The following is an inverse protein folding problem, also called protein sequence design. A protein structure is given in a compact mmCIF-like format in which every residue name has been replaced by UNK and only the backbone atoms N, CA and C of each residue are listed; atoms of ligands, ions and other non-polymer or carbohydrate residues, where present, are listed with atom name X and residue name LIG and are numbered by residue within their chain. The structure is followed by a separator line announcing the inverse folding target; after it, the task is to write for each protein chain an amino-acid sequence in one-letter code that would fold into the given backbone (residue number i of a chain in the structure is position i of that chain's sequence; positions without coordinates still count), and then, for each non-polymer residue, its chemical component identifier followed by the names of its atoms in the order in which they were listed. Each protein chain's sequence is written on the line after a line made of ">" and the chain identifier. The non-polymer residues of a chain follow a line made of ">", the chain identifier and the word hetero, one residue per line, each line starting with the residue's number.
data_IF_868606651791
#
_entry.id   IF_868606651791
#
_cell.length_a   1.000
_cell.length_b   1.000
_cell.length_c   1.000
_cell.angle_alpha   90.00
_cell.angle_beta   90.00
_cell.angle_gamma   90.00
#
_symmetry.space_group_name_H-M   'P 1'
#
loop_
_entity.id
_entity.type
_entity.pdbx_description
1 polymer ?
#
# COMPACT_ATOMS: atom_id res chain seq x y z
N UNK A 1 -24.50 -8.53 -10.98
CA UNK A 1 -22.59 -7.73 -10.79
C UNK A 1 -21.85 -8.39 -12.00
N UNK A 2 -21.02 -8.05 -12.79
CA UNK A 2 -20.45 -8.35 -13.93
C UNK A 2 -19.00 -9.28 -13.39
N UNK A 3 -18.29 -9.64 -14.23
CA UNK A 3 -17.05 -9.59 -14.45
C UNK A 3 -15.66 -8.85 -13.83
N UNK A 4 -16.28 -7.32 -14.54
CA UNK A 4 -15.72 -5.93 -13.70
C UNK A 4 -15.42 -6.36 -12.47
N UNK A 5 -16.55 -6.20 -11.84
CA UNK A 5 -16.93 -6.27 -10.04
C UNK A 5 -16.13 -7.69 -9.23
N UNK A 6 -16.11 -9.08 -9.84
CA UNK A 6 -15.10 -9.85 -9.63
C UNK A 6 -13.52 -9.84 -9.54
N UNK A 7 -13.31 -8.83 -11.00
CA UNK A 7 -11.87 -8.13 -10.98
C UNK A 7 -11.49 -7.61 -9.71
N UNK A 8 -12.25 -6.62 -9.20
CA UNK A 8 -11.90 -5.56 -8.40
C UNK A 8 -12.02 -6.22 -6.88
N UNK A 9 -12.90 -7.21 -6.47
CA UNK A 9 -12.29 -8.02 -5.24
C UNK A 9 -11.18 -8.78 -5.10
N UNK A 10 -10.93 -9.45 -6.49
CA UNK A 10 -9.70 -10.26 -6.65
C UNK A 10 -7.97 -9.00 -6.25
N UNK A 11 -8.56 -8.13 -7.22
CA UNK A 11 -7.17 -7.28 -7.13
C UNK A 11 -7.34 -6.59 -5.31
N UNK A 12 -8.66 -6.66 -4.69
CA UNK A 12 -8.18 -5.98 -3.52
C UNK A 12 -8.09 -7.48 -2.71
N UNK A 13 -8.32 -8.74 -2.92
CA UNK A 13 -7.24 -9.30 -2.13
C UNK A 13 -6.00 -9.92 -2.13
N UNK A 14 -5.17 -9.60 -3.68
CA UNK A 14 -3.92 -9.47 -4.20
C UNK A 14 -3.60 -8.45 -3.41
N UNK A 15 -3.62 -7.11 -3.43
CA UNK A 15 -3.45 -5.92 -2.39
C UNK A 15 -3.07 -6.21 -0.94
N UNK A 16 -3.81 -6.74 -0.51
CA UNK A 16 -3.43 -7.36 1.01
C UNK A 16 -2.80 -8.10 0.69
N UNK A 17 -2.69 -9.41 0.20
CA UNK A 17 -1.57 -10.31 0.21
C UNK A 17 -0.15 -9.46 -0.71
N UNK A 18 -0.13 -8.50 -0.90
CA UNK A 18 1.60 -7.72 -1.65
C UNK A 18 1.82 -6.77 -0.13
N UNK A 19 0.65 -5.97 0.45
CA UNK A 19 0.91 -5.32 1.54
C UNK A 19 1.17 -6.60 2.69
N UNK A 20 0.65 -6.91 3.58
CA UNK A 20 1.18 -8.39 3.98
C UNK A 20 2.89 -9.13 3.85
N UNK A 21 2.83 -8.88 2.18
CA UNK A 21 4.04 -9.35 1.82
C UNK A 21 5.39 -8.43 2.07
N UNK A 22 5.24 -7.09 1.88
CA UNK A 22 6.42 -6.36 2.01
C UNK A 22 6.23 -6.21 3.49
N UNK A 23 5.28 -6.16 3.98
CA UNK A 23 5.10 -6.02 5.60
C UNK A 23 5.92 -6.82 6.56
N UNK A 24 6.17 -7.96 5.99
CA UNK A 24 6.17 -9.01 6.48
C UNK A 24 8.31 -9.05 5.78
N UNK A 25 8.56 -8.19 4.65
CA UNK A 25 9.52 -8.22 4.26
C UNK A 25 10.46 -7.09 4.37
N UNK A 26 9.83 -6.13 5.58
CA UNK A 26 10.51 -5.07 6.26
C UNK A 26 10.89 -5.67 7.52
N UNK A 27 10.45 -6.59 8.44
CA UNK A 27 11.05 -7.22 9.52
C UNK A 27 12.88 -7.78 8.94
N UNK A 28 13.28 -8.17 8.28
CA UNK A 28 14.77 -8.67 7.98
C UNK A 28 15.50 -7.54 7.42
N UNK A 29 14.76 -5.98 7.28
CA UNK A 29 15.32 -5.00 6.99
C UNK A 29 15.45 -4.47 8.35
N UNK A 30 14.79 -3.96 9.50
CA UNK A 30 14.12 -3.66 10.31
C UNK A 30 15.32 -4.60 11.54
N UNK A 31 15.25 -5.68 12.02
CA UNK A 31 16.35 -6.68 12.30
C UNK A 31 16.84 -7.34 11.64
N UNK A 32 18.26 -7.57 10.72
CA UNK A 32 18.78 -8.67 10.05
C UNK A 32 19.66 -9.83 10.87
N UNK A 33 18.68 -9.86 12.20
CA UNK A 33 19.76 -10.61 13.23
C UNK A 33 18.90 -12.36 12.99
N UNK A 34 17.43 -11.78 12.85
CA UNK A 34 16.42 -13.02 12.61
C UNK A 34 16.33 -13.74 11.47
N UNK A 35 15.64 -15.07 11.69
CA UNK A 35 15.52 -16.10 10.58
C UNK A 35 15.43 -16.13 9.21
N UNK A 36 15.69 -14.99 8.44
CA UNK A 36 15.43 -14.50 6.46
C UNK A 36 16.38 -15.08 6.26
N UNK A 37 17.51 -14.59 6.82
CA UNK A 37 18.80 -15.12 6.13
C UNK A 37 19.37 -16.70 6.20
N UNK A 38 18.31 -17.75 7.22
CA UNK A 38 18.44 -18.62 7.13
C UNK A 38 17.56 -19.04 5.61
N UNK A 39 16.61 -18.64 5.91
CA UNK A 39 15.28 -19.05 4.91
C UNK A 39 15.94 -18.61 3.47
N UNK A 40 16.47 -17.44 3.21
CA UNK A 40 17.14 -16.75 2.00
C UNK A 40 18.41 -18.45 1.43
N UNK A 41 19.15 -18.57 2.40
CA UNK A 41 19.95 -19.40 2.62
C UNK A 41 19.39 -20.99 1.74
N UNK A 42 18.05 -21.11 2.50
CA UNK A 42 17.81 -22.89 2.54
C UNK A 42 16.99 -22.86 1.05
N UNK A 43 16.36 -21.26 0.47
CA UNK A 43 15.37 -21.36 -0.53
C UNK A 43 15.87 -21.31 -1.79
N UNK A 44 17.26 -20.87 -1.79
CA UNK A 44 18.20 -20.58 -3.43
C UNK A 44 19.35 -21.33 -3.46
N UNK A 45 19.41 -22.27 -2.74
CA UNK A 45 20.44 -23.30 -2.55
C UNK A 45 22.13 -22.84 -3.59
N UNK A 46 22.24 -21.76 -3.42
CA UNK A 46 23.47 -20.76 -4.09
C UNK A 46 23.73 -19.67 -3.05
N UNK A 47 25.34 -19.57 -3.05
CA UNK A 47 26.35 -18.54 -2.15
C UNK A 47 25.24 -17.16 -2.18
N UNK A 48 25.25 -16.59 -1.31
CA UNK A 48 24.44 -15.39 -0.91
C UNK A 48 24.70 -14.01 -1.82
N UNK A 49 25.49 -14.14 -3.03
CA UNK A 49 26.62 -12.92 -3.46
C UNK A 49 26.36 -12.78 -5.33
N UNK A 50 25.05 -13.47 -5.63
CA UNK A 50 24.45 -12.57 -6.71
C UNK A 50 24.27 -10.91 -6.51
N UNK A 51 24.81 -10.05 -6.91
CA UNK A 51 24.16 -8.86 -7.03
C UNK A 51 22.92 -8.44 -7.30
N UNK A 52 21.88 -7.62 -6.69
CA UNK A 52 20.69 -7.17 -7.00
C UNK A 52 21.31 -6.11 -7.97
N UNK A 53 21.27 -6.17 -9.31
CA UNK A 53 21.68 -5.40 -10.21
C UNK A 53 19.89 -4.09 -10.31
N UNK A 54 20.27 -3.36 -10.13
CA UNK A 54 19.14 -2.12 -10.32
C UNK A 54 19.77 -1.52 -11.68
N UNK A 55 18.91 -2.01 -13.01
CA UNK A 55 18.97 -0.84 -14.43
C UNK A 55 18.22 0.14 -14.29
N UNK A 56 18.76 1.50 -15.31
CA UNK A 56 17.83 2.17 -15.80
C UNK A 56 16.93 2.04 -17.13
N UNK A 57 15.89 2.71 -16.98
CA UNK A 57 14.92 2.53 -17.86
C UNK A 57 15.46 2.78 -18.92
N UNK A 58 16.75 2.95 -19.84
CA UNK A 58 17.31 2.73 -21.29
C UNK A 58 17.97 1.11 -21.20
N UNK A 59 17.98 0.23 -19.98
CA UNK A 59 18.81 -1.05 -19.44
C UNK A 59 19.81 -1.12 -19.37
N UNK A 60 20.74 0.00 -19.07
CA UNK A 60 22.02 0.73 -18.50
C UNK A 60 22.37 -0.28 -17.28
N UNK A 61 22.69 -0.84 -16.49
CA UNK A 61 22.85 -1.07 -15.04
C UNK A 61 22.99 0.32 -14.17
N UNK A 62 22.54 0.54 -13.52
CA UNK A 62 23.04 1.37 -12.54
C UNK A 62 23.51 1.46 -11.39
N UNK A 63 23.55 0.43 -11.04
CA UNK A 63 23.85 -0.12 -9.77
C UNK A 63 23.76 -1.80 -9.65
N UNK A 64 24.87 -2.31 -8.71
CA UNK A 64 24.78 -4.19 -8.13
C UNK A 64 25.17 -3.68 -6.89
N UNK A 65 23.58 -4.24 -6.12
CA UNK A 65 24.21 -3.79 -4.48
C UNK A 65 23.96 -5.55 -4.02
N UNK A 66 24.59 -5.97 -2.88
CA UNK A 66 24.85 -6.91 -2.49
C UNK A 66 23.87 -7.31 -1.26
N UNK A 67 22.48 -8.07 -1.63
CA UNK A 67 21.37 -8.36 0.12
C UNK A 67 22.28 -8.25 1.02
N UNK A 68 23.58 -8.57 1.42
CA UNK A 68 24.22 -8.76 2.54
C UNK A 68 24.61 -7.20 3.11
N UNK A 69 25.08 -6.70 2.36
CA UNK A 69 25.21 -5.13 2.79
C UNK A 69 24.04 -4.28 2.38
N UNK A 70 23.84 -4.91 2.29
CA UNK A 70 22.11 -3.46 1.96
C UNK A 70 21.46 -4.25 3.42
N UNK A 71 21.21 -5.50 4.05
CA UNK A 71 20.79 -5.89 5.55
C UNK A 71 21.65 -5.02 6.62
N UNK A 72 23.02 -5.76 6.63
CA UNK A 72 23.67 -4.89 7.18
C UNK A 72 23.57 -3.42 7.32
N UNK A 73 23.58 -2.22 6.27
CA UNK A 73 23.17 -1.24 6.25
C UNK A 73 21.92 -0.86 7.00
N UNK A 74 21.10 -1.81 6.42
CA UNK A 74 19.36 -1.37 6.83
C UNK A 74 19.61 -1.51 8.62
N UNK A 75 20.34 -2.51 9.13
CA UNK A 75 20.86 -2.59 10.74
C UNK A 75 21.06 -0.99 11.29
N UNK A 76 22.11 -0.95 10.59
CA UNK A 76 23.03 0.46 11.00
C UNK A 76 21.95 1.72 11.01
N UNK A 77 21.19 1.43 10.10
CA UNK A 77 20.59 2.83 9.49
C UNK A 77 19.13 2.92 10.11
N UNK A 78 19.03 2.01 11.14
CA UNK A 78 17.60 1.78 11.91
C UNK A 78 17.24 3.02 12.78
N UNK A 79 17.02 3.98 12.07
CA UNK A 79 16.24 5.12 12.70
C UNK A 79 14.57 4.69 12.79
N UNK A 80 13.42 5.21 13.65
CA UNK A 80 12.22 5.19 13.82
C UNK A 80 11.50 5.34 12.85
N UNK A 81 11.37 5.67 11.62
CA UNK A 81 10.83 5.41 10.53
C UNK A 81 10.48 5.02 9.43
N UNK A 82 11.78 4.02 8.91
CA UNK A 82 11.91 3.58 7.68
C UNK A 82 10.58 2.89 7.60
N UNK A 83 10.61 1.90 8.70
CA UNK A 83 9.40 0.74 8.70
C UNK A 83 8.20 1.75 8.11
N UNK A 84 7.63 2.46 9.32
CA UNK A 84 7.01 3.00 9.04
C UNK A 84 6.62 3.81 7.50
N UNK A 85 7.34 4.10 7.06
CA UNK A 85 7.75 5.19 5.76
C UNK A 85 6.93 3.42 4.48
N UNK A 86 7.41 2.35 4.56
CA UNK A 86 7.22 0.96 4.15
C UNK A 86 6.04 0.96 3.84
N UNK A 87 5.76 0.82 5.38
CA UNK A 87 4.20 0.68 5.05
C UNK A 87 3.14 1.14 4.50
N UNK A 88 3.73 3.02 5.02
CA UNK A 88 2.58 3.76 4.30
C UNK A 88 2.60 4.47 2.56
N UNK A 89 3.89 3.20 2.10
CA UNK A 89 4.35 3.44 0.83
C UNK A 89 3.13 2.73 0.40
N UNK A 90 3.11 0.74 0.64
CA UNK A 90 2.34 0.09 0.30
C UNK A 90 0.67 0.64 0.24
N UNK A 91 0.50 1.22 1.73
CA UNK A 91 -0.83 1.22 1.39
C UNK A 91 -1.33 2.58 0.85
N UNK A 92 0.08 3.21 0.53
CA UNK A 92 -0.27 4.41 -0.50
C UNK A 92 -0.45 3.66 -2.01
N UNK A 93 0.12 2.90 -2.33
CA UNK A 93 -0.12 1.96 -3.51
C UNK A 93 -0.81 1.52 -3.90
N UNK A 94 -1.15 0.67 -3.17
CA UNK A 94 -2.50 -0.45 -3.11
C UNK A 94 -3.44 0.65 -3.06
N UNK A 95 -3.97 1.63 -2.49
CA UNK A 95 -4.84 2.61 -2.17
C UNK A 95 -4.99 3.29 -3.62
N UNK A 96 -4.03 3.87 -4.52
CA UNK A 96 -4.24 4.63 -5.42
C UNK A 96 -4.38 3.11 -6.94
N UNK A 97 -4.43 2.37 -6.42
CA UNK A 97 -4.29 1.07 -7.53
C UNK A 97 -5.73 0.24 -7.57
N UNK A 98 -6.24 0.40 -6.41
CA UNK A 98 -7.63 -0.09 -6.04
C UNK A 98 -8.75 1.06 -6.46
N UNK A 99 -8.28 2.50 -6.31
CA UNK A 99 -9.01 3.59 -6.67
C UNK A 99 -9.23 3.84 -7.75
N UNK A 100 -8.29 3.85 -8.64
CA UNK A 100 -7.86 4.03 -9.99
C UNK A 100 -8.78 2.79 -11.02
N UNK A 101 -8.63 1.61 -10.48
CA UNK A 101 -9.53 0.02 -11.35
C UNK A 101 -10.85 0.22 -11.01
N UNK A 102 -11.61 0.44 -9.63
CA UNK A 102 -12.78 1.23 -9.48
C UNK A 102 -13.43 2.38 -10.46
N UNK A 103 -12.77 3.49 -10.28
CA UNK A 103 -12.57 4.66 -11.50
C UNK A 103 -12.79 4.02 -13.23
N UNK A 104 -11.94 3.53 -13.52
CA UNK A 104 -11.63 2.96 -15.11
C UNK A 104 -12.65 1.59 -15.06
N UNK A 105 -13.00 1.18 -14.17
CA UNK A 105 -14.45 -0.22 -14.69
C UNK A 105 -15.75 0.71 -14.41
N UNK A 106 -16.01 1.89 -14.41
CA UNK A 106 -17.06 3.33 -14.44
C UNK A 106 -17.95 2.24 -13.36
N UNK A 107 -17.49 1.71 -11.97
CA UNK A 107 -17.94 0.90 -11.26
C UNK A 107 -18.32 1.97 -9.45
N UNK A 108 -17.87 3.39 -9.80
CA UNK A 108 -17.89 4.48 -8.84
C UNK A 108 -19.23 4.63 -8.18
N UNK A 109 -19.98 4.44 -7.63
CA UNK A 109 -21.00 4.87 -6.88
C UNK A 109 -20.76 5.73 -6.11
N UNK A 110 -21.53 7.08 -6.63
CA UNK A 110 -21.10 8.32 -5.40
C UNK A 110 -22.44 8.41 -4.14
N UNK A 111 -23.24 7.08 -4.51
CA UNK A 111 -24.43 7.28 -3.12
C UNK A 111 -23.83 6.09 -2.13
N UNK A 112 -23.03 5.36 -2.59
CA UNK A 112 -22.23 4.25 -1.76
C UNK A 112 -21.21 5.40 -0.37
N UNK A 113 -21.31 5.16 0.67
CA UNK A 113 -20.16 6.03 1.32
C UNK A 113 -18.56 5.13 1.71
N UNK A 114 -18.78 3.98 1.58
CA UNK A 114 -17.38 3.04 1.35
C UNK A 114 -16.89 4.10 -0.28
N UNK A 115 -17.45 3.74 -1.19
CA UNK A 115 -16.60 4.34 -2.35
C UNK A 115 -16.61 5.06 -2.26
N UNK A 116 -17.28 6.59 -2.00
CA UNK A 116 -17.00 7.80 -1.63
C UNK A 116 -15.90 7.79 -0.70
N UNK A 117 -15.56 7.06 0.42
CA UNK A 117 -14.41 6.77 1.08
C UNK A 117 -12.75 6.74 0.20
N UNK A 118 -13.14 5.55 -0.54
CA UNK A 118 -12.54 4.81 -1.23
C UNK A 118 -11.76 5.59 -2.46
N UNK A 119 -12.45 6.49 -2.94
CA UNK A 119 -12.21 7.94 -3.98
C UNK A 119 -11.23 8.69 -3.42
N UNK A 120 -11.75 9.43 -1.97
CA UNK A 120 -10.96 10.41 -1.58
C UNK A 120 -9.68 9.58 -0.77
N UNK A 121 -9.73 8.73 -0.39
CA UNK A 121 -8.49 8.06 -0.05
C UNK A 121 -7.47 8.08 -1.02
N UNK A 122 -7.77 7.13 -2.23
CA UNK A 122 -7.10 7.58 -3.40
C UNK A 122 -6.74 8.37 -4.23
N UNK A 123 -7.27 9.68 -3.89
CA UNK A 123 -6.66 11.20 -4.46
C UNK A 123 -5.71 11.21 -3.73
N UNK A 124 -6.14 10.98 -1.87
CA UNK A 124 -5.02 12.09 -0.57
C UNK A 124 -3.89 11.00 -1.12
N UNK A 125 -3.56 9.55 -1.42
CA UNK A 125 -2.42 8.77 -1.78
C UNK A 125 -1.78 9.39 -3.23
N UNK A 126 -2.43 9.68 -4.57
CA UNK A 126 -2.39 10.09 -5.67
C UNK A 126 -1.58 11.97 -5.29
N UNK A 127 -1.89 12.67 -4.00
CA UNK A 127 -1.51 14.08 -4.00
C UNK A 127 -0.51 14.14 -2.73
N UNK A 128 0.40 13.21 -2.39
CA UNK A 128 1.46 13.00 -1.37
C UNK A 128 0.99 12.53 -0.48
N UNK A 129 -0.05 12.01 -0.31
CA UNK A 129 -0.36 11.19 1.45
C UNK A 129 -1.39 12.10 2.05
N UNK A 130 -1.99 13.07 1.67
CA UNK A 130 -2.40 14.49 1.97
C UNK A 130 -4.03 14.54 1.43
N UNK A 131 -4.92 14.87 2.78
CA UNK A 131 -6.31 14.91 2.29
C UNK A 131 -6.59 16.22 1.18
N UNK A 132 -7.28 16.20 0.17
CA UNK A 132 -7.23 17.09 -1.20
C UNK A 132 -8.74 17.71 -1.14
N UNK A 133 -9.67 17.87 -0.23
CA UNK A 133 -10.88 18.31 -0.27
C UNK A 133 -10.96 19.64 -1.09
N UNK A 134 -11.87 19.97 -2.61
CA UNK A 134 -11.68 20.68 -3.19
C UNK A 134 -13.57 21.39 -3.17
N UNK A 135 -13.66 22.57 -3.05
CA UNK A 135 -15.21 23.10 -3.56
C UNK A 135 -16.16 22.20 -2.65
N UNK A 136 -16.48 22.52 -1.43
CA UNK A 136 -16.97 21.89 -0.63
C UNK A 136 -17.35 20.44 -0.27
N UNK A 137 -15.82 19.54 -0.61
CA UNK A 137 -15.79 18.17 -0.60
C UNK A 137 -15.37 17.63 1.16
N UNK A 138 -16.07 16.16 1.43
CA UNK A 138 -16.73 15.84 0.94
C UNK A 138 -18.05 15.96 0.76
N UNK A 139 -18.44 16.08 -0.45
CA UNK A 139 -20.19 16.44 -0.81
C UNK A 139 -21.01 15.03 -0.64
N UNK A 140 -20.45 14.51 -0.66
CA UNK A 140 -21.41 13.22 -0.24
C UNK A 140 -20.68 11.86 0.98
N UNK A 141 -21.70 11.43 1.86
CA UNK A 141 -21.17 10.39 3.07
C UNK A 141 -19.71 9.49 2.48
N UNK A 142 -18.79 10.00 3.31
CA UNK A 142 -17.62 9.52 2.92
C UNK A 142 -17.09 8.74 4.25
N UNK A 143 -17.51 7.33 4.11
CA UNK A 143 -17.30 6.57 5.59
C UNK A 143 -16.95 5.48 5.61
N UNK A 144 -16.26 4.72 6.21
CA UNK A 144 -15.36 3.65 6.39
C UNK A 144 -15.48 3.37 8.01
N UNK A 145 -16.22 2.69 8.40
CA UNK A 145 -16.57 2.21 9.72
C UNK A 145 -16.99 3.29 10.82
N UNK A 146 -15.93 3.23 11.47
CA UNK A 146 -15.76 4.48 12.79
C UNK A 146 -15.23 5.60 12.11
N UNK A 147 -14.16 5.71 10.66
CA UNK A 147 -13.67 6.29 9.99
C UNK A 147 -14.69 7.47 9.18
N UNK A 148 -14.82 8.81 9.62
CA UNK A 148 -15.80 9.52 9.10
C UNK A 148 -14.83 10.57 8.23
N UNK A 149 -14.74 10.95 7.13
CA UNK A 149 -14.07 11.85 6.75
C UNK A 149 -15.11 13.47 6.13
N UNK A 150 -14.59 14.44 6.89
CA UNK A 150 -14.96 15.54 6.58
C UNK A 150 -13.42 16.77 6.34
N UNK A 151 -14.47 17.89 5.41
CA UNK A 151 -13.47 19.02 5.14
C UNK A 151 -12.95 19.33 6.25
N UNK A 152 -12.97 18.92 7.34
CA UNK A 152 -11.58 19.52 8.68
C UNK A 152 -10.27 18.70 8.61
N UNK A 153 -10.69 17.44 7.89
CA UNK A 153 -9.50 16.41 7.36
C UNK A 153 -8.61 17.23 6.25
N UNK A 154 -9.06 18.18 5.31
CA UNK A 154 -8.07 18.64 4.28
C UNK A 154 -6.68 19.21 4.94
N UNK A 155 -5.64 18.90 3.84
CA UNK A 155 -4.23 18.97 3.84
C UNK A 155 -3.51 18.42 5.46
N UNK A 156 -4.46 16.81 6.09
CA UNK A 156 -4.08 16.14 7.33
C UNK A 156 -3.36 14.69 6.27
N UNK A 157 -2.57 14.36 7.19
CA UNK A 157 -1.45 12.78 6.54
C UNK A 157 -2.72 11.62 6.19
N UNK A 158 -2.75 11.35 5.46
CA UNK A 158 -3.96 10.12 5.06
C UNK A 158 -3.54 8.56 5.45
N UNK A 159 -2.67 8.09 4.77
CA UNK A 159 -1.84 7.03 5.25
C UNK A 159 -1.19 6.69 6.18
N UNK A 160 -1.34 6.36 7.39
CA UNK A 160 -0.45 6.09 8.28
C UNK A 160 -0.79 7.68 8.94
N UNK A 161 -1.60 8.41 9.04
CA UNK A 161 -2.59 9.58 9.55
C UNK A 161 -3.56 9.05 10.26
N UNK A 162 -4.69 9.61 9.43
CA UNK A 162 -6.12 9.20 9.72
C UNK A 162 -6.49 7.64 9.12
N UNK A 163 -6.19 7.01 8.56
CA UNK A 163 -5.89 5.60 8.08
C UNK A 163 -4.77 4.62 8.57
N UNK A 164 -4.90 3.92 9.53
CA UNK A 164 -4.14 3.34 9.66
C UNK A 164 -3.82 2.03 8.86
N UNK A 165 -2.73 1.05 9.53
CA UNK A 165 -2.54 0.03 8.55
C UNK A 165 -3.80 -1.23 8.65
N UNK A 166 -4.39 -1.10 9.89
CA UNK A 166 -5.11 -1.96 10.49
C UNK A 166 -6.63 -1.19 9.70
N UNK A 167 -7.16 -0.08 9.55
CA UNK A 167 -7.82 0.88 8.91
C UNK A 167 -8.01 0.23 7.08
N UNK A 168 -6.64 0.62 6.47
CA UNK A 168 -6.38 0.21 4.98
C UNK A 168 -6.83 -1.12 4.70
N UNK A 169 -6.53 -2.53 6.02
CA UNK A 169 -7.04 -4.01 5.64
C UNK A 169 -8.44 -4.21 5.72
N UNK A 170 -8.90 -3.51 6.79
CA UNK A 170 -10.66 -3.72 6.86
C UNK A 170 -11.18 -2.57 5.59
N UNK A 171 -10.34 -1.47 5.27
CA UNK A 171 -10.99 -0.95 3.63
C UNK A 171 -10.72 -1.56 2.74
N UNK A 172 -9.57 -2.78 2.50
CA UNK A 172 -9.54 -3.76 1.25
C UNK A 172 -10.78 -4.98 1.65
N UNK A 173 -11.06 -5.51 3.14
CA UNK A 173 -12.24 -6.32 3.36
C UNK A 173 -13.50 -5.98 2.44
N UNK A 174 -13.76 -4.71 3.32
CA UNK A 174 -15.32 -4.14 3.25
C UNK A 174 -15.43 -3.90 1.52
N UNK A 175 -14.02 -3.72 0.87
CA UNK A 175 -14.51 -3.36 -0.59
C UNK A 175 -14.54 -4.53 -1.28
N UNK A 176 -13.99 -5.50 -0.88
CA UNK A 176 -14.23 -7.25 -1.53
C UNK A 176 -15.24 -7.59 -1.16
N UNK A 177 -15.98 -7.06 -0.03
CA UNK A 177 -16.94 -7.43 0.16
C UNK A 177 -17.98 -6.82 -0.80
N UNK A 178 -17.94 -5.59 -0.68
CA UNK A 178 -18.99 -4.76 -1.26
C UNK A 178 -18.80 -5.09 -2.77
N UNK A 179 -18.34 -5.49 -3.61
CA UNK A 179 -18.54 -6.25 -4.76
C UNK A 179 -18.78 -7.34 -5.43
N UNK A 180 -18.56 -8.31 -4.24
CA UNK A 180 -19.08 -9.32 -3.99
C UNK A 180 -20.99 -9.91 -3.92
N UNK A 181 -21.81 -8.94 -3.32
CA UNK A 181 -22.72 -8.64 -2.65
C UNK A 181 -24.13 -8.42 -4.13
#
# INVERSE_FOLDING_TARGET
>A
MGIEAERIAQLADELKIGFCGLSLAILPLADPRQPLMAIYRDLYEQTVDSPLVIYRNDGTPHSAERLTDIFAKASSTAGAGLGEDLLNFATMHGAARLGDAIQRAGLSDRTSPLLQFVRHFRNACAHGNRWHFQNGEPRQPAELRSIVLTAALHGSKAAGGTVGAGDYLDMLDDVAAHFRA
#
